data_IF_834236496749
#
_entry.id   IF_834236496749
#
_cell.length_a   1.000
_cell.length_b   1.000
_cell.length_c   1.000
_cell.angle_alpha   90.00
_cell.angle_beta   90.00
_cell.angle_gamma   90.00
#
_symmetry.space_group_name_H-M   'P 1'
#
loop_
_entity.id
_entity.type
_entity.pdbx_description
1 polymer ?
#
# COMPACT_ATOMS: atom_id res chain seq x y z
N UNK A 1 -14.81 -14.41 -42.34
CA UNK A 1 -14.92 -14.98 -41.04
C UNK A 1 -13.78 -14.31 -40.43
N UNK A 2 -13.97 -13.88 -38.99
CA UNK A 2 -13.87 -12.53 -38.48
C UNK A 2 -12.51 -12.97 -38.09
N UNK A 3 -11.21 -11.63 -38.76
CA UNK A 3 -9.89 -11.99 -38.35
C UNK A 3 -9.69 -10.53 -37.98
N UNK A 4 -10.31 -9.69 -36.82
CA UNK A 4 -9.80 -8.60 -36.39
C UNK A 4 -8.44 -8.73 -35.49
N UNK A 5 -8.10 -9.57 -35.37
CA UNK A 5 -7.12 -9.79 -34.63
C UNK A 5 -5.24 -10.25 -35.20
N UNK A 6 -5.58 -10.61 -36.64
CA UNK A 6 -4.42 -10.77 -37.28
C UNK A 6 -2.99 -10.26 -37.17
N UNK A 7 -3.10 -8.47 -37.18
CA UNK A 7 -2.01 -7.81 -37.36
C UNK A 7 -1.01 -8.06 -36.32
N UNK A 8 -1.51 -8.40 -35.40
CA UNK A 8 -0.42 -8.85 -34.42
C UNK A 8 0.38 -9.86 -34.93
N UNK A 9 0.01 -10.93 -34.96
CA UNK A 9 0.32 -12.01 -35.32
C UNK A 9 1.31 -11.77 -37.03
N UNK A 10 1.17 -10.94 -37.50
CA UNK A 10 1.81 -10.52 -39.11
C UNK A 10 3.07 -9.81 -38.76
N UNK A 11 2.72 -8.63 -37.79
CA UNK A 11 3.70 -7.80 -37.40
C UNK A 11 4.86 -8.34 -36.53
N UNK A 12 4.45 -9.33 -35.41
CA UNK A 12 5.42 -10.29 -34.37
C UNK A 12 6.40 -10.87 -35.62
N UNK A 13 5.80 -11.38 -36.79
CA UNK A 13 6.18 -12.57 -37.79
C UNK A 13 7.51 -11.72 -38.61
N UNK A 14 6.63 -10.35 -39.10
CA UNK A 14 8.08 -9.10 -39.91
C UNK A 14 8.97 -9.13 -38.92
N UNK A 15 8.61 -8.82 -37.95
CA UNK A 15 9.70 -8.00 -37.15
C UNK A 15 10.77 -9.36 -36.33
N UNK A 16 10.37 -10.75 -36.50
CA UNK A 16 11.17 -11.58 -35.38
C UNK A 16 11.67 -12.52 -36.15
N UNK A 17 13.39 -12.33 -36.72
CA UNK A 17 13.33 -13.59 -37.18
C UNK A 17 13.69 -15.17 -36.19
N UNK A 18 13.99 -16.04 -38.05
CA UNK A 18 13.72 -17.15 -37.12
C UNK A 18 14.47 -17.59 -36.13
N UNK A 19 14.12 -17.76 -34.72
CA UNK A 19 15.36 -17.63 -33.20
C UNK A 19 15.74 -19.23 -33.27
N UNK A 20 17.15 -19.28 -33.58
CA UNK A 20 17.96 -20.42 -33.59
C UNK A 20 17.47 -21.33 -31.98
N UNK A 21 17.38 -22.49 -32.41
CA UNK A 21 16.64 -23.36 -31.04
C UNK A 21 17.37 -23.15 -29.55
N UNK A 22 18.80 -22.68 -29.62
CA UNK A 22 19.70 -22.56 -28.57
C UNK A 22 18.99 -21.19 -27.59
N UNK A 23 18.51 -20.27 -28.52
CA UNK A 23 17.99 -18.91 -28.10
C UNK A 23 16.84 -19.06 -27.61
N UNK A 24 16.02 -20.12 -28.23
CA UNK A 24 14.47 -20.21 -27.90
C UNK A 24 14.33 -20.88 -26.49
N UNK A 25 14.95 -21.99 -26.07
CA UNK A 25 15.38 -22.80 -25.12
C UNK A 25 15.80 -21.86 -23.71
N UNK A 26 16.87 -20.94 -24.12
CA UNK A 26 17.13 -19.73 -23.16
C UNK A 26 16.00 -18.72 -22.75
N UNK A 27 15.09 -18.17 -23.82
CA UNK A 27 14.19 -17.21 -23.75
C UNK A 27 12.85 -18.22 -22.88
N UNK A 28 12.92 -19.61 -22.81
CA UNK A 28 11.76 -20.17 -22.53
C UNK A 28 11.91 -20.58 -20.82
N UNK A 29 13.13 -20.61 -20.38
CA UNK A 29 13.58 -20.77 -19.30
C UNK A 29 13.68 -19.55 -18.46
N UNK A 30 14.07 -18.35 -19.00
CA UNK A 30 14.04 -17.04 -18.80
C UNK A 30 12.69 -16.28 -18.25
N UNK A 31 11.42 -16.46 -19.04
CA UNK A 31 10.59 -16.40 -19.02
C UNK A 31 9.83 -17.42 -18.09
N UNK A 32 9.81 -18.31 -17.82
CA UNK A 32 9.60 -19.22 -16.92
C UNK A 32 9.65 -19.02 -15.49
N UNK A 33 11.35 -18.55 -15.55
CA UNK A 33 11.66 -17.87 -14.08
C UNK A 33 10.88 -16.47 -13.46
N UNK A 34 10.81 -15.63 -14.72
CA UNK A 34 10.30 -14.22 -14.39
C UNK A 34 8.92 -14.45 -13.91
N UNK A 35 8.28 -15.58 -14.64
CA UNK A 35 6.96 -15.24 -13.94
C UNK A 35 6.61 -16.05 -12.98
N UNK A 36 7.68 -17.34 -12.29
CA UNK A 36 6.96 -17.50 -11.34
C UNK A 36 7.49 -16.44 -10.04
N UNK A 37 8.97 -15.91 -10.27
CA UNK A 37 9.00 -14.47 -9.33
C UNK A 37 7.46 -13.69 -9.42
N UNK A 38 7.02 -13.29 -10.29
CA UNK A 38 5.96 -12.46 -10.57
C UNK A 38 4.73 -12.68 -9.77
N UNK A 39 4.28 -14.01 -10.17
CA UNK A 39 3.10 -15.05 -9.33
C UNK A 39 3.74 -15.01 -8.07
N UNK A 40 5.07 -15.52 -7.35
CA UNK A 40 4.98 -15.03 -6.28
C UNK A 40 4.82 -14.18 -5.49
N UNK A 41 5.59 -12.71 -5.87
CA UNK A 41 5.15 -11.44 -5.60
C UNK A 41 3.20 -11.45 -5.35
N UNK A 42 2.99 -11.61 -6.56
CA UNK A 42 1.33 -11.81 -6.41
C UNK A 42 0.43 -11.85 -5.61
N UNK A 43 1.23 -13.37 -5.32
CA UNK A 43 0.85 -14.31 -4.34
C UNK A 43 0.72 -13.84 -2.81
N UNK A 44 2.14 -13.52 -2.93
CA UNK A 44 2.37 -13.01 -1.37
C UNK A 44 1.43 -11.34 -1.18
N UNK A 45 0.98 -10.18 -1.98
CA UNK A 45 0.35 -9.82 -1.97
C UNK A 45 -1.10 -9.58 -1.79
N UNK A 46 -1.43 -10.56 -2.11
CA UNK A 46 -3.05 -11.47 -2.19
C UNK A 46 -3.00 -12.30 -0.93
N UNK A 47 -2.45 -12.92 -0.68
CA UNK A 47 -2.49 -13.27 1.04
C UNK A 47 -2.33 -12.03 1.89
N UNK A 48 -1.81 -11.13 1.70
CA UNK A 48 -1.96 -9.84 2.92
C UNK A 48 -3.16 -9.75 2.74
N UNK A 49 -3.73 -9.54 1.47
CA UNK A 49 -5.06 -8.60 1.57
C UNK A 49 -6.19 -9.47 1.91
N UNK A 50 -6.41 -10.54 1.37
CA UNK A 50 -7.21 -11.20 1.97
C UNK A 50 -6.93 -11.61 3.78
N UNK A 51 -5.97 -11.48 4.59
CA UNK A 51 -5.42 -11.74 5.74
C UNK A 51 -6.01 -10.06 6.12
N UNK A 52 -5.41 -9.08 5.64
CA UNK A 52 -6.02 -7.95 6.56
C UNK A 52 -7.65 -7.44 6.55
N UNK A 53 -8.09 -8.35 5.19
CA UNK A 53 -9.94 -8.23 5.02
C UNK A 53 -10.02 -8.89 6.57
N UNK A 54 -9.50 -10.05 7.03
CA UNK A 54 -10.43 -11.15 7.51
C UNK A 54 -9.89 -10.03 9.03
N UNK A 55 -8.74 -9.63 9.38
CA UNK A 55 -8.34 -8.98 10.74
C UNK A 55 -8.72 -7.59 10.84
N UNK A 56 -8.96 -6.80 10.29
CA UNK A 56 -9.91 -5.30 10.12
C UNK A 56 -10.71 -5.53 8.77
N UNK A 57 -12.11 -5.80 9.47
CA UNK A 57 -12.82 -5.69 8.11
C UNK A 57 -13.11 -4.27 8.18
N UNK A 58 -13.49 -4.04 7.15
CA UNK A 58 -14.01 -2.02 6.06
C UNK A 58 -14.76 -1.73 6.86
N UNK A 59 -15.43 -2.38 7.69
CA UNK A 59 -16.67 -2.39 8.50
C UNK A 59 -16.82 -1.87 9.54
N UNK A 60 -15.81 -2.44 10.33
CA UNK A 60 -15.53 -2.15 11.86
C UNK A 60 -15.14 -0.89 12.24
N UNK A 61 -14.74 0.37 11.60
CA UNK A 61 -14.32 1.44 11.80
C UNK A 61 -15.38 2.29 11.49
N UNK A 62 -15.73 2.71 12.48
CA UNK A 62 -16.83 3.88 12.41
C UNK A 62 -16.51 4.98 11.67
N UNK A 63 -17.29 5.85 10.77
CA UNK A 63 -16.99 7.05 10.22
C UNK A 63 -16.18 7.87 10.88
N UNK A 64 -16.42 7.99 12.08
CA UNK A 64 -15.51 9.21 12.67
C UNK A 64 -14.31 8.58 12.86
N UNK A 65 -13.49 7.30 13.49
CA UNK A 65 -12.45 6.74 13.45
C UNK A 65 -12.15 6.46 12.03
N UNK A 66 -12.35 7.00 11.05
CA UNK A 66 -11.77 7.13 9.58
C UNK A 66 -11.21 8.48 9.57
N UNK A 67 -11.40 9.16 10.12
CA UNK A 67 -11.49 10.62 9.97
C UNK A 67 -10.25 11.29 10.81
N UNK A 68 -9.50 10.74 11.89
CA UNK A 68 -8.56 10.26 13.07
C UNK A 68 -7.80 9.99 12.37
N UNK A 69 -6.19 11.06 12.21
CA UNK A 69 -4.86 10.07 11.97
C UNK A 69 -4.86 9.38 13.06
N UNK A 70 -3.59 8.08 12.36
CA UNK A 70 -3.07 7.06 13.16
C UNK A 70 -2.63 7.60 14.88
N UNK A 71 -2.26 9.25 14.68
CA UNK A 71 -1.27 9.57 15.79
C UNK A 71 -2.62 10.11 16.91
N UNK A 72 -3.70 10.50 16.22
CA UNK A 72 -4.73 10.58 16.89
C UNK A 72 -5.77 9.55 18.15
N UNK A 73 -6.11 8.58 17.15
CA UNK A 73 -6.77 7.74 17.25
C UNK A 73 -5.91 6.50 18.57
N UNK A 74 -4.37 6.38 18.24
CA UNK A 74 -3.82 5.92 19.40
C UNK A 74 -3.61 7.10 20.85
N UNK A 75 -3.40 8.40 20.09
CA UNK A 75 -4.32 9.30 21.84
C UNK A 75 -4.94 9.09 22.50
N UNK A 76 -6.00 9.02 21.80
CA UNK A 76 -7.14 8.70 22.41
C UNK A 76 -7.27 7.65 23.26
N UNK A 77 -7.08 6.68 22.33
CA UNK A 77 -7.27 4.97 23.05
C UNK A 77 -6.38 5.17 24.63
N UNK A 78 -5.11 5.55 24.39
CA UNK A 78 -4.09 6.00 25.15
C UNK A 78 -4.21 6.96 26.79
N UNK A 79 -5.15 7.97 26.45
CA UNK A 79 -5.79 9.18 27.38
C UNK A 79 -5.02 9.55 27.69
N UNK A 80 -3.56 9.80 26.46
CA UNK A 80 -2.45 10.49 27.38
C UNK A 80 -3.07 12.34 26.83
N UNK A 81 -2.67 12.64 28.71
CA UNK A 81 -3.12 13.75 28.44
C UNK A 81 -2.42 15.38 28.03
N UNK A 82 -1.28 15.05 26.99
CA UNK A 82 -0.70 15.94 26.12
C UNK A 82 0.06 15.50 24.82
N UNK A 83 -0.68 15.04 23.96
CA UNK A 83 -0.06 14.23 22.92
C UNK A 83 0.38 15.07 22.03
N UNK A 84 1.84 15.05 21.63
CA UNK A 84 2.76 15.93 20.62
C UNK A 84 2.99 14.54 19.26
N UNK A 85 1.50 14.99 18.26
CA UNK A 85 1.49 14.14 17.24
C UNK A 85 2.69 14.75 16.17
N UNK A 86 3.26 13.85 15.64
CA UNK A 86 4.36 14.77 14.62
C UNK A 86 4.18 13.51 13.85
N UNK A 87 3.50 14.03 12.12
CA UNK A 87 3.90 13.40 10.90
C UNK A 87 4.84 14.04 10.76
N UNK A 88 5.57 13.25 9.81
CA UNK A 88 6.53 12.79 9.08
C UNK A 88 6.33 11.77 7.54
N UNK A 89 6.23 12.99 6.81
CA UNK A 89 6.29 12.41 5.41
C UNK A 89 7.44 12.91 4.47
N UNK A 90 8.49 11.28 4.63
CA UNK A 90 9.49 11.80 3.67
C UNK A 90 11.01 12.95 4.52
N UNK A 91 10.54 14.25 3.79
CA UNK A 91 12.13 14.90 4.34
C UNK A 91 10.88 16.35 5.47
N UNK A 92 9.47 16.32 5.21
CA UNK A 92 8.61 17.01 6.17
C UNK A 92 8.22 16.63 6.92
N UNK A 93 8.65 17.22 8.47
CA UNK A 93 7.58 17.27 9.40
C UNK A 93 6.56 18.08 9.97
N UNK A 94 5.38 17.53 10.10
CA UNK A 94 4.02 18.56 10.00
C UNK A 94 3.93 18.02 11.57
N UNK A 95 3.66 19.31 12.43
CA UNK A 95 2.81 18.99 13.71
C UNK A 95 1.44 19.13 13.24
N UNK A 96 1.03 17.85 13.52
CA UNK A 96 -0.96 18.01 13.90
C UNK A 96 -0.99 18.24 14.94
N UNK A 97 -2.00 19.47 15.29
CA UNK A 97 -2.57 19.49 16.20
C UNK A 97 -3.57 18.73 16.73
N UNK A 98 -4.02 18.15 18.51
CA UNK A 98 -4.65 17.55 19.01
C UNK A 98 -6.17 17.90 18.90
N UNK A 99 -6.92 17.06 18.25
CA UNK A 99 -8.59 17.44 17.92
C UNK A 99 -9.25 18.62 18.88
N UNK A 100 -10.06 19.81 18.95
CA UNK A 100 -10.82 20.19 20.19
C UNK A 100 -11.78 19.15 20.81
N UNK A 101 -11.49 19.02 21.82
CA UNK A 101 -11.94 18.21 22.85
C UNK A 101 -11.38 18.24 24.01
N UNK A 102 -9.78 18.40 24.27
CA UNK A 102 -9.27 18.63 25.46
C UNK A 102 -9.02 20.12 26.38
N UNK A 103 -10.39 20.65 26.56
CA UNK A 103 -10.33 21.76 26.94
C UNK A 103 -9.15 21.75 28.09
N UNK A 104 -8.47 22.71 27.67
CA UNK A 104 -7.29 22.88 28.97
C UNK A 104 -7.49 23.16 30.22
N UNK A 105 -7.35 22.06 31.23
CA UNK A 105 -7.50 22.45 32.83
C UNK A 105 -6.44 22.75 33.30
N UNK A 106 -6.24 23.61 34.03
CA UNK A 106 -5.10 24.11 34.29
C UNK A 106 -4.00 23.85 35.24
N UNK A 107 -2.85 24.23 35.21
CA UNK A 107 -2.36 24.58 36.78
C UNK A 107 -1.24 25.89 36.52
N UNK A 108 -1.61 27.21 37.09
CA UNK A 108 -0.47 28.13 37.45
C UNK A 108 -0.19 27.83 38.21
N UNK A 109 1.07 27.15 38.54
CA UNK A 109 2.18 27.35 40.12
C UNK A 109 2.66 28.70 40.26
N UNK A 110 1.92 29.19 40.87
CA UNK A 110 2.84 30.30 41.74
C UNK A 110 4.29 29.99 42.38
N UNK A 111 5.33 30.56 42.18
CA UNK A 111 6.19 30.63 43.20
C UNK A 111 6.64 32.36 43.92
N UNK A 112 6.14 31.90 45.30
CA UNK A 112 6.50 33.18 46.03
C UNK A 112 8.28 33.38 45.88
#
# INVERSE_FOLDING_TARGET
MSSRNNWFRQAIRKNTPPIGERKAARYKRLLAIGYAVLAWHAFAIGCVYLYRRKMYPEDSKTDEEKKLTTGQYFAEKLQVKNPQIYRVDGFSVKKIEPLEGQKVESDQATLN
#
